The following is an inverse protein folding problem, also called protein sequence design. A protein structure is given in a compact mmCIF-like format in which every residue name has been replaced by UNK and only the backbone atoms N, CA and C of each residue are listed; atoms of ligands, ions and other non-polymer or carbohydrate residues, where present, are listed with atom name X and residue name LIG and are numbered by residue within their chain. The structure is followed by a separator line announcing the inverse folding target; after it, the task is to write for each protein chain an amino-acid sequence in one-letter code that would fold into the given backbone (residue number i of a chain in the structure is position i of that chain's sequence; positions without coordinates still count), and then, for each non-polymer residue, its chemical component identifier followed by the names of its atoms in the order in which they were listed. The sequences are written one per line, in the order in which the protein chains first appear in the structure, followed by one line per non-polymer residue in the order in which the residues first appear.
data_IF_246221234004
#
_entry.id   IF_246221234004
#
_cell.length_a   1.000
_cell.length_b   1.000
_cell.length_c   1.000
_cell.angle_alpha   90.00
_cell.angle_beta   90.00
_cell.angle_gamma   90.00
#
_symmetry.space_group_name_H-M   'P 1'
#
loop_
_entity.id
_entity.type
_entity.pdbx_description
1 polymer ?
#
# COMPACT_ATOMS: atom_id res chain seq x y z
N UNK A 1 -17.10 -27.06 13.73
CA UNK A 1 -15.80 -26.30 13.47
C UNK A 1 -16.71 -25.09 13.29
N UNK A 2 -15.28 -23.81 13.68
CA UNK A 2 -14.96 -22.68 13.45
C UNK A 2 -14.18 -22.64 12.59
N UNK A 3 -14.74 -21.28 12.07
CA UNK A 3 -13.77 -19.79 11.65
C UNK A 3 -13.50 -18.80 12.39
N UNK A 4 -11.92 -18.60 12.25
CA UNK A 4 -11.29 -17.71 13.23
C UNK A 4 -10.93 -16.73 12.07
N UNK A 5 -10.60 -15.30 13.18
CA UNK A 5 -10.33 -14.18 12.65
C UNK A 5 -9.41 -13.43 13.63
N UNK A 6 -8.55 -12.76 13.44
CA UNK A 6 -7.83 -11.67 14.52
C UNK A 6 -8.36 -10.20 14.55
N UNK A 7 -8.04 -9.86 15.39
CA UNK A 7 -8.23 -8.17 15.43
C UNK A 7 -7.51 -7.71 17.21
N UNK A 8 -7.19 -6.66 16.64
CA UNK A 8 -6.51 -5.75 17.79
C UNK A 8 -7.92 -5.41 18.65
N UNK A 9 -7.90 -5.81 19.95
CA UNK A 9 -9.19 -4.91 20.77
C UNK A 9 -8.41 -3.74 21.34
N UNK A 10 -8.60 -2.52 21.24
CA UNK A 10 -7.79 -1.20 21.60
C UNK A 10 -8.36 -1.08 23.09
N UNK A 11 -9.37 -1.20 23.39
CA UNK A 11 -9.73 -1.09 24.81
C UNK A 11 -9.15 -2.05 25.72
N UNK A 12 -8.65 -3.09 25.57
CA UNK A 12 -7.80 -4.11 25.99
C UNK A 12 -6.33 -4.17 25.94
N UNK A 13 -6.17 -3.22 24.93
CA UNK A 13 -4.73 -2.97 24.38
C UNK A 13 -4.09 -4.60 23.93
N UNK A 14 -4.86 -5.06 23.26
CA UNK A 14 -4.17 -6.75 22.89
C UNK A 14 -4.73 -7.46 21.28
N UNK A 15 -3.89 -8.28 21.39
CA UNK A 15 -4.61 -9.02 19.94
C UNK A 15 -5.90 -10.14 20.33
N UNK A 16 -6.76 -10.33 19.99
CA UNK A 16 -7.71 -10.92 20.10
C UNK A 16 -8.37 -12.17 19.01
N UNK A 17 -8.37 -13.51 19.25
CA UNK A 17 -9.03 -14.31 18.36
C UNK A 17 -10.28 -14.17 18.51
N UNK A 18 -11.54 -13.87 17.39
CA UNK A 18 -12.33 -14.03 17.43
C UNK A 18 -12.90 -15.52 16.86
N UNK A 19 -14.11 -15.79 16.75
CA UNK A 19 -14.98 -17.30 16.99
C UNK A 19 -16.07 -17.37 16.39
N UNK A 20 -16.12 -18.06 14.62
CA UNK A 20 -17.83 -18.17 14.40
C UNK A 20 -17.84 -19.56 14.17
N UNK A 21 -18.94 -19.44 14.48
CA UNK A 21 -19.20 -21.64 13.94
C UNK A 21 -19.64 -21.49 13.00
N UNK A 22 -18.95 -22.38 11.61
CA UNK A 22 -19.63 -22.87 10.60
C UNK A 22 -20.77 -23.26 10.25
N UNK A 23 -21.94 -23.08 10.89
CA UNK A 23 -23.36 -23.25 11.12
C UNK A 23 -23.96 -22.16 11.23
N UNK A 24 -22.90 -21.09 11.59
CA UNK A 24 -23.67 -19.82 11.75
C UNK A 24 -23.83 -19.40 10.10
N UNK A 25 -25.63 -18.76 10.23
CA UNK A 25 -26.18 -18.39 8.93
C UNK A 25 -25.68 -17.07 8.56
N UNK A 26 -25.01 -16.06 9.92
CA UNK A 26 -24.45 -15.23 9.46
C UNK A 26 -23.39 -15.46 8.86
N UNK A 27 -22.64 -16.38 8.10
CA UNK A 27 -21.36 -16.24 7.51
C UNK A 27 -21.34 -17.01 6.49
N UNK A 28 -20.59 -16.55 5.21
CA UNK A 28 -20.25 -16.17 3.77
C UNK A 28 -18.71 -16.60 3.74
N UNK A 29 -18.12 -17.22 3.47
CA UNK A 29 -16.64 -17.98 3.21
C UNK A 29 -16.41 -17.68 1.60
N UNK A 30 -16.49 -16.98 0.79
CA UNK A 30 -16.08 -16.97 -0.28
C UNK A 30 -14.54 -17.26 -1.01
N UNK A 31 -13.60 -16.64 0.16
CA UNK A 31 -11.95 -16.59 0.27
C UNK A 31 -11.78 -16.87 1.69
N UNK A 32 -10.30 -17.45 1.38
CA UNK A 32 -10.13 -18.15 2.66
C UNK A 32 -9.52 -16.32 3.29
N UNK A 33 -9.09 -15.48 2.15
CA UNK A 33 -8.27 -14.51 3.08
C UNK A 33 -9.22 -13.49 3.53
N UNK A 34 -10.19 -13.59 3.16
CA UNK A 34 -11.33 -12.75 3.68
C UNK A 34 -12.61 -13.57 3.73
N UNK A 35 -13.82 -13.25 4.95
CA UNK A 35 -15.23 -13.62 5.00
C UNK A 35 -16.05 -12.39 4.98
N UNK A 36 -17.07 -12.82 4.80
CA UNK A 36 -18.16 -11.99 5.79
C UNK A 36 -19.21 -12.49 6.97
N UNK A 37 -19.05 -11.67 8.06
CA UNK A 37 -19.89 -12.14 8.99
C UNK A 37 -21.26 -11.72 8.91
N UNK A 38 -22.43 -11.27 9.33
CA UNK A 38 -23.35 -10.53 9.46
C UNK A 38 -23.30 -9.01 8.49
N UNK A 39 -22.77 -9.54 7.11
CA UNK A 39 -22.59 -7.91 6.29
C UNK A 39 -21.46 -7.63 6.29
N UNK A 40 -20.47 -7.74 7.38
CA UNK A 40 -19.20 -7.13 7.85
C UNK A 40 -17.86 -7.94 7.38
N UNK A 41 -17.30 -7.43 6.89
CA UNK A 41 -15.91 -8.20 6.24
C UNK A 41 -14.82 -8.44 7.30
N UNK A 42 -13.97 -9.71 7.73
CA UNK A 42 -13.42 -9.91 8.60
C UNK A 42 -12.26 -11.03 7.86
N UNK A 43 -10.94 -10.68 8.27
CA UNK A 43 -9.44 -11.12 7.56
C UNK A 43 -9.21 -12.39 8.24
N UNK A 44 -8.61 -13.18 7.48
CA UNK A 44 -8.22 -14.26 8.53
C UNK A 44 -6.79 -14.55 9.39
N UNK A 45 -6.17 -13.22 8.95
CA UNK A 45 -5.23 -12.91 9.16
C UNK A 45 -5.08 -11.24 10.12
N UNK A 46 -4.08 -11.33 10.45
CA UNK A 46 -3.40 -9.76 10.86
C UNK A 46 -2.31 -8.92 10.47
N UNK A 47 -1.99 -8.57 9.83
CA UNK A 47 -0.78 -7.75 9.61
C UNK A 47 0.26 -6.79 9.93
N UNK A 48 1.62 -7.06 10.48
CA UNK A 48 2.31 -5.88 11.29
C UNK A 48 3.29 -5.55 9.90
N UNK A 49 4.24 -4.96 10.87
CA UNK A 49 5.47 -4.10 9.38
C UNK A 49 6.28 -4.67 10.91
N UNK A 50 7.53 -5.07 9.98
CA UNK A 50 8.77 -5.35 10.69
C UNK A 50 10.08 -5.53 10.06
N UNK A 51 11.13 -4.82 10.74
CA UNK A 51 11.80 -4.69 9.99
C UNK A 51 13.32 -5.92 9.64
N UNK A 52 13.50 -5.92 8.08
CA UNK A 52 14.40 -6.95 7.72
C UNK A 52 15.96 -6.43 7.53
N UNK A 53 16.69 -6.49 7.76
CA UNK A 53 18.28 -6.20 7.56
C UNK A 53 19.27 -7.39 6.36
N UNK A 54 20.18 -6.58 5.85
CA UNK A 54 20.63 -7.31 5.18
C UNK A 54 22.02 -6.37 4.71
N UNK A 55 23.17 -7.14 4.70
CA UNK A 55 24.30 -6.38 4.34
C UNK A 55 24.53 -6.80 2.59
N UNK A 56 23.40 -7.50 2.06
CA UNK A 56 23.90 -8.31 0.53
C UNK A 56 22.43 -7.95 -0.23
N UNK A 57 21.73 -7.59 0.13
CA UNK A 57 19.83 -7.07 -0.45
C UNK A 57 19.03 -8.51 -0.40
N UNK A 58 19.95 -9.76 -0.17
CA UNK A 58 19.61 -11.02 -0.80
C UNK A 58 18.84 -11.74 0.43
N UNK A 59 19.63 -11.91 1.61
CA UNK A 59 19.64 -12.49 2.77
C UNK A 59 19.36 -11.54 3.71
N UNK A 60 18.23 -11.63 4.44
CA UNK A 60 17.82 -11.35 5.81
C UNK A 60 18.26 -11.79 7.10
N UNK A 61 18.16 -10.98 7.92
CA UNK A 61 17.11 -11.29 9.25
C UNK A 61 16.64 -10.30 9.63
N UNK A 62 15.55 -11.30 10.45
CA UNK A 62 14.30 -9.79 10.99
C UNK A 62 14.48 -9.75 12.16
N UNK A 63 14.51 -8.26 12.62
CA UNK A 63 13.98 -7.76 14.09
C UNK A 63 13.02 -9.16 14.98
N UNK A 64 13.14 -8.82 16.35
CA UNK A 64 12.52 -10.05 17.10
C UNK A 64 10.94 -9.30 17.53
N UNK A 65 10.98 -7.64 17.04
CA UNK A 65 10.07 -7.52 17.46
C UNK A 65 9.03 -6.66 16.05
N UNK A 66 7.51 -6.12 15.91
CA UNK A 66 7.01 -5.13 14.63
C UNK A 66 7.69 -3.89 15.21
N UNK A 67 8.01 -3.28 13.87
CA UNK A 67 8.37 -1.86 13.82
C UNK A 67 6.89 -1.09 13.86
N UNK A 68 5.81 -1.66 13.31
CA UNK A 68 4.34 -0.84 13.18
C UNK A 68 3.50 -1.96 13.30
N UNK A 69 2.74 -2.02 14.61
CA UNK A 69 2.11 -2.80 14.76
C UNK A 69 0.26 -2.37 15.04
N UNK A 70 -0.64 -2.68 15.16
CA UNK A 70 -1.69 -2.04 15.45
C UNK A 70 -1.52 -2.04 16.88
N UNK A 71 -1.92 -0.38 17.45
CA UNK A 71 -2.69 0.44 18.20
C UNK A 71 -3.45 1.50 18.78
N UNK A 72 -3.77 1.99 17.53
CA UNK A 72 -5.28 2.42 17.52
C UNK A 72 -6.56 1.91 16.61
N UNK A 73 -7.47 2.40 17.21
CA UNK A 73 -8.81 1.85 16.05
C UNK A 73 -8.82 1.98 14.33
N UNK A 74 -8.04 2.52 13.85
CA UNK A 74 -8.03 2.31 12.67
C UNK A 74 -6.93 1.18 12.51
N UNK A 75 -6.42 0.49 13.12
CA UNK A 75 -5.17 -0.84 12.61
C UNK A 75 -5.50 -1.96 13.35
N UNK A 76 -7.06 -1.95 14.12
CA UNK A 76 -7.70 -3.08 14.18
C UNK A 76 -7.02 -4.47 13.53
N UNK A 77 -7.51 -4.37 12.81
CA UNK A 77 -7.17 -5.47 11.32
C UNK A 77 -5.99 -5.63 10.70
N UNK A 78 -5.33 -4.99 10.64
CA UNK A 78 -3.59 -4.61 10.42
C UNK A 78 -3.08 -3.65 10.19
N UNK A 79 -1.76 -3.79 10.19
CA UNK A 79 -0.78 -2.70 9.02
C UNK A 79 -0.52 -3.53 8.00
N UNK A 80 -0.29 -2.89 6.68
CA UNK A 80 -0.20 -3.70 5.49
C UNK A 80 0.40 -2.23 4.96
N UNK A 81 1.13 -2.78 3.90
CA UNK A 81 1.83 -1.92 2.43
C UNK A 81 2.78 -0.93 2.64
N UNK A 82 3.67 -1.01 3.20
CA UNK A 82 4.76 0.01 3.98
C UNK A 82 5.10 0.58 2.50
N UNK A 83 5.28 1.72 2.57
CA UNK A 83 6.43 2.59 1.40
C UNK A 83 7.14 3.44 2.45
N UNK A 84 8.35 3.66 2.36
CA UNK A 84 9.30 4.62 3.29
C UNK A 84 10.20 5.26 2.17
N UNK A 85 10.09 6.58 2.67
CA UNK A 85 10.67 7.57 1.64
C UNK A 85 11.39 8.68 2.53
N UNK A 86 12.56 8.52 2.59
CA UNK A 86 14.16 9.47 3.27
C UNK A 86 13.68 10.87 2.56
N UNK A 87 13.67 11.36 3.30
CA UNK A 87 12.95 13.03 3.24
C UNK A 87 13.51 14.07 4.70
N UNK A 88 14.59 14.37 4.54
CA UNK A 88 14.98 15.70 5.61
C UNK A 88 15.17 15.19 6.75
N UNK A 89 16.17 14.33 6.45
CA UNK A 89 17.25 13.52 7.83
C UNK A 89 16.09 12.36 8.58
N UNK A 90 15.16 12.01 7.87
CA UNK A 90 14.31 11.04 8.41
C UNK A 90 13.13 10.03 7.02
N UNK A 91 13.10 8.87 7.47
CA UNK A 91 12.33 7.90 6.89
C UNK A 91 10.90 8.22 7.47
N UNK A 92 10.32 8.50 6.45
CA UNK A 92 8.79 8.77 6.27
C UNK A 92 8.22 7.21 5.76
N UNK A 93 7.64 6.46 6.45
CA UNK A 93 6.42 5.29 6.72
C UNK A 93 5.14 5.62 6.22
N UNK A 94 4.88 5.48 5.26
CA UNK A 94 3.14 5.50 4.80
C UNK A 94 3.08 3.73 4.80
N UNK A 95 1.98 3.41 5.47
CA UNK A 95 1.62 2.21 5.52
C UNK A 95 -0.25 1.93 5.27
N UNK A 96 -0.99 0.97 4.95
CA UNK A 96 -2.33 0.98 4.85
C UNK A 96 -2.75 0.43 6.19
N UNK A 97 -3.96 1.04 6.88
CA UNK A 97 -4.46 0.93 8.49
C UNK A 97 -5.64 0.21 7.74
N UNK A 98 -6.25 -1.40 8.46
CA UNK A 98 -7.19 -1.41 7.94
C UNK A 98 -8.03 -1.70 9.66
N UNK A 99 -9.84 -1.38 8.85
CA UNK A 99 -10.14 -1.57 10.71
C UNK A 99 -11.96 -1.48 9.88
N UNK A 100 -12.46 -1.82 11.28
CA UNK A 100 -14.01 -1.89 11.06
C UNK A 100 -14.41 -0.36 10.38
N UNK A 101 -13.49 0.54 10.43
CA UNK A 101 -14.06 2.11 9.78
C UNK A 101 -13.60 2.16 8.32
N UNK A 102 -13.14 1.03 8.37
CA UNK A 102 -12.38 1.21 6.22
C UNK A 102 -10.95 1.27 6.44
N UNK A 103 -10.83 0.94 4.70
CA UNK A 103 -8.86 1.02 4.72
C UNK A 103 -8.80 2.30 4.40
N UNK A 104 -7.97 2.85 4.94
CA UNK A 104 -7.01 4.25 4.93
C UNK A 104 -5.87 3.91 5.39
N UNK A 105 -4.91 4.78 4.87
CA UNK A 105 -3.56 5.08 5.12
C UNK A 105 -3.09 5.95 6.03
N UNK A 106 -2.16 5.92 6.69
CA UNK A 106 -1.48 6.30 8.40
C UNK A 106 0.00 6.31 7.87
N UNK A 107 0.34 7.17 8.77
CA UNK A 107 2.45 7.67 8.50
C UNK A 107 2.91 7.27 9.83
N UNK A 108 4.13 6.97 9.70
CA UNK A 108 5.01 6.85 10.86
C UNK A 108 6.25 7.34 10.49
N UNK A 109 7.32 7.36 11.52
CA UNK A 109 8.61 8.24 11.05
C UNK A 109 9.59 7.43 12.02
N UNK A 110 10.69 7.59 11.55
CA UNK A 110 11.90 6.90 12.11
C UNK A 110 13.17 7.67 11.75
N UNK A 111 14.26 7.79 12.73
CA UNK A 111 15.23 8.13 12.08
C UNK A 111 16.84 7.01 12.24
N UNK A 112 15.82 6.03 12.75
CA UNK A 112 16.88 4.87 13.11
C UNK A 112 16.62 3.69 12.98
N UNK A 113 15.74 2.91 12.74
CA UNK A 113 14.45 1.98 12.29
C UNK A 113 14.43 0.94 13.85
N UNK A 114 14.83 1.69 15.33
CA UNK A 114 14.42 1.35 16.47
C UNK A 114 13.42 2.38 16.98
N UNK A 115 13.32 3.89 16.78
CA UNK A 115 12.03 4.15 17.33
C UNK A 115 10.94 4.69 16.20
N UNK A 116 9.55 4.60 16.51
CA UNK A 116 8.44 5.01 15.37
C UNK A 116 7.74 5.58 15.99
N UNK A 117 7.42 7.06 15.59
CA UNK A 117 6.34 7.96 15.72
C UNK A 117 5.76 8.01 15.01
N UNK A 118 4.31 7.38 15.67
CA UNK A 118 3.25 7.45 14.58
C UNK A 118 2.61 8.97 14.58
N UNK A 119 1.99 9.28 13.31
CA UNK A 119 1.12 10.64 12.56
C UNK A 119 -0.14 10.69 12.72
N UNK A 120 -0.54 8.96 12.44
CA UNK A 120 -2.06 8.80 12.18
C UNK A 120 -2.33 8.74 11.34
N UNK A 121 -3.59 9.26 10.37
CA UNK A 121 -4.48 8.88 9.42
C UNK A 121 -3.89 9.87 8.70
N UNK A 122 -3.49 10.00 7.61
CA UNK A 122 -2.88 11.06 6.40
C UNK A 122 -4.19 10.82 5.66
N UNK A 123 -4.63 10.10 5.20
CA UNK A 123 -5.72 9.64 4.26
C UNK A 123 -7.02 9.28 4.78
N UNK A 124 -8.55 9.57 4.74
CA UNK A 124 -9.52 8.93 5.28
C UNK A 124 -9.84 7.73 4.07
N UNK A 125 -11.01 6.80 4.56
CA UNK A 125 -11.38 5.57 3.88
C UNK A 125 -12.19 5.82 2.78
N UNK A 126 -11.72 5.43 1.18
CA UNK A 126 -11.24 4.25 0.88
C UNK A 126 -9.75 4.61 0.38
N UNK A 127 -8.77 4.83 0.98
CA UNK A 127 -7.74 4.82 0.31
C UNK A 127 -6.49 3.99 0.78
N UNK A 128 -5.66 3.87 -0.05
CA UNK A 128 -4.33 3.41 -0.13
C UNK A 128 -3.37 3.63 -1.12
N UNK A 129 -2.30 2.84 -1.16
CA UNK A 129 -1.19 2.99 -2.13
C UNK A 129 -0.70 4.59 -1.78
N UNK A 130 -0.29 5.22 -0.51
CA UNK A 130 0.68 6.05 -1.06
C UNK A 130 2.09 6.25 -1.18
N UNK A 131 2.95 6.77 -1.58
CA UNK A 131 4.06 7.45 -2.12
C UNK A 131 4.58 8.70 -1.87
N UNK A 132 5.18 8.82 -0.91
CA UNK A 132 5.88 10.58 -0.76
C UNK A 132 6.86 10.63 -1.67
N UNK A 133 7.09 11.57 -2.71
CA UNK A 133 8.02 11.61 -3.28
C UNK A 133 9.38 12.15 -2.21
N UNK A 134 10.77 11.85 -2.61
CA UNK A 134 11.96 12.35 -1.99
C UNK A 134 12.53 13.35 -1.64
N UNK A 135 11.76 14.76 -2.08
CA UNK A 135 11.67 15.81 -2.22
C UNK A 135 10.66 16.73 -1.85
N UNK A 136 10.91 17.73 -1.83
CA UNK A 136 9.95 19.24 -2.15
C UNK A 136 9.92 19.40 -4.14
N UNK A 137 8.62 19.59 -4.42
CA UNK A 137 8.37 20.36 -6.07
C UNK A 137 7.82 21.74 -5.13
N UNK A 138 8.40 23.03 -5.77
CA UNK A 138 7.90 24.01 -6.11
C UNK A 138 7.42 24.24 -4.17
N UNK A 139 8.17 23.88 -3.21
CA UNK A 139 8.48 24.07 -1.91
C UNK A 139 7.45 23.38 -1.30
N UNK A 140 6.44 22.79 -1.74
CA UNK A 140 5.95 21.80 -1.58
C UNK A 140 6.04 20.48 -1.26
N UNK A 141 5.75 19.44 -0.37
CA UNK A 141 5.70 17.72 -0.13
C UNK A 141 4.50 17.41 -1.32
N UNK A 142 4.71 16.31 -2.12
CA UNK A 142 3.89 15.98 -3.32
C UNK A 142 3.84 13.91 -2.45
N UNK A 143 2.66 13.75 -2.75
CA UNK A 143 2.40 11.72 -3.13
C UNK A 143 1.87 11.30 -4.33
N UNK A 144 1.57 10.43 -4.41
CA UNK A 144 0.61 9.27 -5.15
C UNK A 144 -0.38 9.06 -4.01
N UNK A 145 -0.79 8.87 -4.40
CA UNK A 145 -2.13 8.21 -3.63
C UNK A 145 -3.28 7.22 -4.43
N UNK A 146 -3.95 6.25 -3.80
CA UNK A 146 -5.12 5.78 -4.73
C UNK A 146 -6.35 5.75 -4.14
N UNK A 147 -7.38 6.79 -4.38
CA UNK A 147 -8.64 6.57 -3.76
C UNK A 147 -9.20 5.03 -4.47
N UNK A 148 -10.10 4.45 -3.80
CA UNK A 148 -10.66 3.36 -4.00
C UNK A 148 -11.71 3.28 -5.41
N UNK A 149 -11.73 2.56 -6.54
CA UNK A 149 -13.16 2.70 -6.71
C UNK A 149 -14.41 3.55 -6.91
N UNK A 150 -15.24 4.03 -7.59
CA UNK A 150 -16.70 4.85 -7.66
C UNK A 150 -17.40 4.48 -8.64
N UNK A 151 -18.48 4.39 -8.58
CA UNK A 151 -19.61 4.37 -9.83
C UNK A 151 -18.95 5.00 -10.96
N UNK A 152 -18.30 5.91 -11.01
CA UNK A 152 -17.48 6.70 -12.33
C UNK A 152 -16.49 6.49 -12.50
N UNK A 153 -15.43 5.91 -11.73
CA UNK A 153 -14.62 5.72 -11.85
C UNK A 153 -13.73 4.29 -11.25
N UNK A 154 -12.88 3.95 -12.08
CA UNK A 154 -12.01 2.32 -11.45
C UNK A 154 -10.66 2.86 -10.67
N UNK A 155 -10.29 2.21 -9.60
CA UNK A 155 -8.91 2.37 -8.41
C UNK A 155 -8.25 3.01 -9.44
N UNK A 156 -7.55 4.28 -9.08
CA UNK A 156 -6.65 5.66 -10.45
C UNK A 156 -5.58 5.90 -9.26
N UNK A 157 -4.38 6.67 -9.84
CA UNK A 157 -3.83 6.69 -9.31
C UNK A 157 -3.53 8.55 -9.63
N UNK A 158 -3.09 9.06 -8.28
CA UNK A 158 -3.68 10.35 -7.94
C UNK A 158 -2.63 11.30 -7.50
N UNK A 159 -2.16 12.41 -7.53
CA UNK A 159 -1.47 13.39 -7.09
C UNK A 159 -1.87 14.00 -5.75
N UNK A 160 -1.32 14.01 -4.92
CA UNK A 160 -1.19 15.47 -3.76
C UNK A 160 -0.80 16.09 -3.37
N UNK A 161 -0.81 17.05 -2.98
CA UNK A 161 0.31 18.13 -2.36
C UNK A 161 -0.20 18.53 -0.87
N UNK A 162 1.13 18.66 0.03
CA UNK A 162 1.17 19.08 1.51
C UNK A 162 2.11 20.12 1.67
N UNK A 163 1.70 21.20 2.92
CA UNK A 163 2.86 21.84 3.09
C UNK A 163 3.46 21.62 4.76
N UNK A 164 2.98 20.24 5.02
CA UNK A 164 3.61 19.71 6.30
C UNK A 164 3.68 18.00 6.47
N UNK A 165 3.11 17.48 5.49
CA UNK A 165 3.39 16.15 5.31
C UNK A 165 1.74 15.57 6.23
N UNK A 166 0.81 16.14 6.68
CA UNK A 166 0.03 15.63 7.73
C UNK A 166 -1.19 16.19 6.34
N UNK A 167 -1.21 17.36 6.45
CA UNK A 167 -2.62 17.97 5.62
C UNK A 167 -2.36 18.27 4.45
N UNK A 168 -2.90 17.44 3.68
CA UNK A 168 -3.05 16.78 2.07
C UNK A 168 -4.07 16.88 1.39
N UNK A 169 -4.20 18.63 0.21
CA UNK A 169 -4.99 18.63 -0.79
C UNK A 169 -4.11 18.96 -2.30
N UNK A 170 -5.06 19.59 -2.99
CA UNK A 170 -4.84 19.46 -4.63
C UNK A 170 -4.81 18.23 -4.95
N UNK A 171 -5.83 17.32 -4.62
CA UNK A 171 -6.26 16.21 -5.16
C UNK A 171 -6.04 16.23 -6.60
N UNK A 172 -5.30 15.79 -7.72
CA UNK A 172 -5.63 15.41 -8.78
C UNK A 172 -5.53 13.90 -9.85
N UNK A 173 -6.48 13.39 -10.60
CA UNK A 173 -6.15 11.96 -10.90
C UNK A 173 -5.05 12.39 -12.26
N UNK A 174 -3.85 11.39 -11.71
CA UNK A 174 -3.01 11.47 -12.68
C UNK A 174 -2.56 10.13 -13.59
N UNK A 175 -3.49 9.04 -13.13
CA UNK A 175 -3.09 7.93 -14.08
C UNK A 175 -4.60 6.73 -14.02
N UNK A 176 -5.57 6.78 -15.06
CA UNK A 176 -6.47 5.80 -15.23
C UNK A 176 -5.79 4.58 -15.82
N UNK A 177 -7.09 3.32 -15.23
CA UNK A 177 -6.93 2.29 -15.75
C UNK A 177 -7.30 2.41 -17.25
N UNK A 178 -6.50 1.65 -18.30
CA UNK A 178 -6.59 1.13 -19.72
C UNK A 178 -7.66 0.14 -19.88
N UNK A 179 -8.98 0.27 -19.87
CA UNK A 179 -10.55 -0.57 -20.27
C UNK A 179 -9.68 -1.84 -21.60
N UNK A 180 -9.40 -3.45 -21.40
CA UNK A 180 -9.42 -3.94 -22.00
C UNK A 180 -8.00 -4.74 -22.54
N UNK A 181 -7.06 -4.10 -21.21
CA UNK A 181 -5.24 -4.22 -21.59
C UNK A 181 -4.79 -4.93 -19.97
N UNK A 182 -4.05 -4.77 -19.57
CA UNK A 182 -3.36 -5.39 -18.37
C UNK A 182 -3.32 -4.31 -17.26
N UNK A 183 -3.61 -3.26 -17.74
CA UNK A 183 -4.21 -2.43 -16.56
C UNK A 183 -5.30 -1.83 -16.58
N UNK A 184 -6.67 -2.87 -16.79
CA UNK A 184 -8.04 -2.40 -17.09
C UNK A 184 -8.69 -2.33 -16.07
N UNK A 185 -8.52 -2.81 -14.96
CA UNK A 185 -9.58 -2.90 -13.73
C UNK A 185 -8.95 -1.92 -12.67
N UNK A 186 -7.42 -1.81 -12.14
CA UNK A 186 -7.23 -0.95 -11.16
C UNK A 186 -5.70 -0.18 -11.56
N UNK A 187 -5.34 0.67 -11.00
CA UNK A 187 -3.78 1.31 -11.14
C UNK A 187 -3.50 1.58 -9.62
N UNK A 188 -2.31 1.41 -9.25
CA UNK A 188 -1.72 2.06 -8.19
C UNK A 188 -0.52 2.31 -7.58
N UNK A 189 0.41 3.05 -6.82
CA UNK A 189 1.62 3.32 -6.66
C UNK A 189 2.08 2.01 -6.29
N UNK A 190 3.45 2.15 -6.97
CA UNK A 190 4.04 1.35 -5.83
C UNK A 190 5.00 1.25 -4.60
N UNK A 191 6.72 1.36 -5.29
CA UNK A 191 7.08 2.45 -4.30
C UNK A 191 7.65 3.53 -4.58
N UNK A 192 8.01 4.75 -3.59
CA UNK A 192 8.41 5.79 -3.57
C UNK A 192 9.34 6.45 -4.84
N UNK A 193 8.45 7.34 -5.71
CA UNK A 193 9.44 7.85 -7.13
C UNK A 193 11.27 8.10 -6.56
N UNK A 194 11.57 7.67 -8.07
CA UNK A 194 13.09 7.96 -7.70
C UNK A 194 13.26 9.20 -8.64
N UNK A 195 14.22 10.64 -8.41
CA UNK A 195 14.84 11.12 -8.82
C UNK A 195 15.95 10.79 -10.22
N UNK A 196 15.29 10.94 -11.43
CA UNK A 196 16.67 10.80 -12.39
C UNK A 196 16.84 12.03 -13.11
N UNK A 197 17.51 11.96 -14.29
CA UNK A 197 18.50 13.23 -15.05
C UNK A 197 16.48 13.74 -15.72
N UNK A 198 15.93 12.63 -16.55
CA UNK A 198 14.97 12.44 -17.45
C UNK A 198 13.42 13.32 -16.95
N UNK A 199 13.24 12.67 -15.39
CA UNK A 199 12.12 13.07 -14.88
C UNK A 199 11.87 12.29 -13.12
N UNK A 200 10.49 11.71 -12.64
CA UNK A 200 10.28 10.99 -11.92
C UNK A 200 10.16 9.86 -12.29
N UNK A 201 11.27 8.60 -11.97
CA UNK A 201 10.84 7.03 -12.41
C UNK A 201 10.20 6.71 -11.21
N UNK A 202 9.08 6.07 -11.39
CA UNK A 202 7.99 5.85 -10.84
C UNK A 202 7.69 4.03 -11.41
N UNK A 203 7.79 3.10 -10.35
CA UNK A 203 6.90 1.94 -10.58
C UNK A 203 5.80 1.89 -10.06
N UNK A 204 4.51 1.30 -10.95
CA UNK A 204 3.30 0.83 -10.41
C UNK A 204 2.60 -0.30 -10.71
N UNK A 205 2.14 -0.33 -10.07
CA UNK A 205 1.19 -2.25 -10.35
C UNK A 205 -0.49 -1.87 -10.81
N UNK A 206 -0.75 -2.56 -11.82
CA UNK A 206 -1.92 -2.74 -12.04
C UNK A 206 -2.76 -4.09 -12.32
N UNK A 207 -4.23 -4.59 -12.06
CA UNK A 207 -4.77 -5.44 -11.79
C UNK A 207 -5.60 -5.41 -13.36
N UNK A 208 -5.79 -6.17 -14.11
CA UNK A 208 -6.34 -6.63 -15.09
C UNK A 208 -8.08 -7.00 -14.85
N UNK A 209 -9.28 -7.30 -15.66
CA UNK A 209 -10.24 -7.52 -15.35
C UNK A 209 -10.16 -9.62 -14.82
N UNK A 210 -9.33 -10.17 -15.04
CA UNK A 210 -8.75 -11.54 -14.32
C UNK A 210 -8.37 -11.41 -12.93
N UNK A 211 -7.89 -10.41 -12.69
CA UNK A 211 -7.65 -10.12 -11.26
C UNK A 211 -5.85 -10.37 -11.10
N UNK A 212 -5.37 -10.48 -12.61
CA UNK A 212 -3.79 -10.53 -12.62
C UNK A 212 -2.76 -9.58 -12.29
N UNK A 213 -1.98 -9.70 -11.65
CA UNK A 213 -0.83 -8.22 -11.01
C UNK A 213 0.14 -7.92 -12.11
N UNK A 214 0.43 -7.22 -12.21
CA UNK A 214 1.55 -7.07 -13.45
C UNK A 214 2.23 -5.60 -12.71
N UNK A 215 3.53 -5.19 -13.16
CA UNK A 215 4.66 -3.91 -12.60
C UNK A 215 4.19 -3.55 -14.03
N UNK A 216 4.42 -1.98 -14.01
CA UNK A 216 4.75 -0.71 -15.08
C UNK A 216 5.70 0.09 -14.62
N UNK A 217 6.43 0.73 -15.77
CA UNK A 217 7.04 2.33 -15.21
C UNK A 217 6.75 3.37 -15.42
N UNK A 218 6.58 4.39 -15.05
CA UNK A 218 6.32 5.81 -16.09
C UNK A 218 7.24 6.66 -15.36
N UNK A 219 7.53 7.82 -16.15
CA UNK A 219 8.16 9.21 -15.88
C UNK A 219 7.10 9.96 -15.93
N UNK A 220 7.38 10.78 -14.65
CA UNK A 220 6.68 12.22 -14.11
C UNK A 220 7.81 13.51 -14.54
N UNK A 221 6.74 14.31 -14.95
CA UNK A 221 7.96 16.00 -15.01
C UNK A 221 8.43 16.57 -13.57
N UNK A 222 9.96 16.43 -13.87
CA UNK A 222 10.28 16.91 -12.36
C UNK A 222 9.72 18.10 -11.82
N UNK A 223 9.14 19.14 -12.47
CA UNK A 223 8.78 20.57 -12.30
C UNK A 223 6.72 20.14 -12.01
N UNK A 224 6.70 19.51 -12.44
CA UNK A 224 4.98 19.64 -12.66
C UNK A 224 4.61 17.98 -12.53
N UNK A 225 5.22 16.86 -11.13
CA UNK A 225 4.82 15.46 -11.19
C UNK A 225 3.56 14.61 -11.79
N UNK A 226 2.20 15.55 -11.73
CA UNK A 226 1.06 15.22 -12.26
C UNK A 226 1.10 14.82 -13.62
N UNK A 227 2.14 15.61 -14.35
CA UNK A 227 2.20 15.36 -15.99
C UNK A 227 3.35 14.08 -16.37
N UNK A 228 2.40 12.98 -16.38
CA UNK A 228 3.32 11.96 -16.99
C UNK A 228 3.55 12.08 -18.35
N UNK A 229 5.21 12.13 -18.35
CA UNK A 229 5.85 12.28 -19.94
C UNK A 229 6.09 11.08 -20.77
N UNK A 230 6.19 9.93 -20.27
CA UNK A 230 6.15 8.33 -20.82
C UNK A 230 5.47 7.51 -19.77
N UNK A 231 5.21 6.22 -20.30
CA UNK A 231 4.94 4.92 -19.31
C UNK A 231 5.01 3.67 -20.46
N UNK A 232 5.20 2.63 -19.55
CA UNK A 232 5.34 1.22 -20.32
C UNK A 232 3.96 1.48 -21.00
N UNK A 233 3.98 0.73 -22.34
CA UNK A 233 2.45 0.12 -23.12
C UNK A 233 2.73 -1.35 -22.90
N UNK A 234 3.51 -2.10 -21.93
CA UNK A 234 3.44 -3.44 -21.84
C UNK A 234 4.06 -3.48 -19.88
N UNK A 235 3.80 -4.69 -19.06
CA UNK A 235 4.35 -4.76 -17.97
C UNK A 235 5.64 -4.69 -18.01
N UNK A 236 6.59 -4.24 -17.30
CA UNK A 236 7.82 -4.42 -17.23
C UNK A 236 8.09 -5.69 -16.37
N UNK A 237 7.30 -5.81 -15.28
CA UNK A 237 7.33 -7.21 -14.63
C UNK A 237 6.19 -7.85 -14.55
N UNK A 238 6.01 -9.19 -14.73
CA UNK A 238 4.55 -9.61 -14.39
C UNK A 238 4.78 -11.50 -14.17
N UNK A 239 3.96 -11.77 -13.82
CA UNK A 239 3.91 -13.35 -13.28
C UNK A 239 4.79 -14.40 -13.94
N UNK A 240 5.47 -15.28 -13.69
CA UNK A 240 6.28 -15.80 -14.63
C UNK A 240 6.77 -17.47 -13.54
N UNK A 241 7.09 -17.12 -12.55
CA UNK A 241 7.32 -18.34 -11.52
C UNK A 241 6.62 -18.72 -10.68
N UNK A 242 6.74 -19.88 -10.26
CA UNK A 242 5.60 -20.76 -9.84
C UNK A 242 5.29 -20.13 -8.56
N UNK A 243 5.96 -19.48 -7.80
CA UNK A 243 5.76 -18.80 -6.77
C UNK A 243 4.96 -17.27 -6.95
N UNK A 244 4.75 -16.95 -8.48
CA UNK A 244 4.02 -15.81 -8.52
C UNK A 244 3.27 -16.26 -9.07
N UNK A 245 2.87 -17.32 -9.43
CA UNK A 245 1.32 -18.18 -10.03
C UNK A 245 0.71 -18.75 -9.14
N UNK A 246 1.57 -19.39 -8.17
CA UNK A 246 0.78 -20.32 -7.44
C UNK A 246 0.56 -19.74 -5.73
N UNK A 247 0.00 -19.36 -4.89
CA UNK A 247 0.07 -19.04 -3.57
C UNK A 247 -1.31 -18.54 -3.32
N UNK A 248 -1.34 -17.61 -2.27
CA UNK A 248 -2.61 -17.33 -0.80
C UNK A 248 -3.18 -16.11 -2.48
N UNK A 249 -2.98 -15.79 -2.95
CA UNK A 249 -2.81 -14.75 -4.44
C UNK A 249 -2.45 -15.34 -5.36
N UNK A 250 -2.54 -16.33 -6.21
CA UNK A 250 -2.17 -16.43 -7.77
C UNK A 250 -1.98 -15.06 -8.45
N UNK A 251 -1.57 -15.20 -9.59
CA UNK A 251 -0.98 -14.60 -10.54
C UNK A 251 -0.63 -12.76 -10.19
N UNK A 252 0.28 -12.99 -9.22
CA UNK A 252 0.57 -11.73 -8.47
C UNK A 252 2.22 -11.45 -8.59
N UNK A 253 2.51 -10.10 -9.36
CA UNK A 253 3.90 -9.38 -8.65
C UNK A 253 3.63 -7.77 -8.04
N UNK A 254 4.11 -7.96 -6.99
CA UNK A 254 3.86 -6.19 -6.93
C UNK A 254 4.89 -5.95 -5.41
N UNK A 255 4.74 -4.46 -5.94
CA UNK A 255 6.32 -3.34 -5.80
C UNK A 255 5.58 -2.14 -4.48
N UNK A 256 6.68 -1.94 -3.25
CA UNK A 256 6.41 -1.02 -2.56
C UNK A 256 7.48 -0.14 -2.22
N UNK A 257 8.65 -0.60 -2.62
CA UNK A 257 9.95 -0.25 -2.30
C UNK A 257 10.98 -0.74 -3.47
N UNK A 258 12.08 0.96 -3.83
CA UNK A 258 13.10 -0.05 -4.96
C UNK A 258 14.27 0.89 -4.18
N UNK A 259 15.10 0.04 -4.16
CA UNK A 259 16.40 1.03 -4.09
C UNK A 259 17.44 1.17 -5.62
N UNK A 260 18.22 1.86 -5.50
CA UNK A 260 18.68 2.45 -7.11
C UNK A 260 19.70 2.06 -6.42
N UNK A 261 20.62 1.03 -7.48
CA UNK A 261 21.97 0.53 -7.19
C UNK A 261 22.92 1.56 -8.17
N UNK A 262 23.79 1.29 -7.29
CA UNK A 262 25.34 2.45 -7.63
C UNK A 262 25.26 2.15 -9.29
N UNK A 263 25.42 3.73 -9.66
CA UNK A 263 25.72 4.19 -11.24
C UNK A 263 26.98 3.69 -11.73
#
# INVERSE_FOLDING_TARGET
GYVSYLYYDVEAGERKIGRIPRTDPGLSIRDARKFFYRGRMLLSSMSHIRVARSSDGRRFAFDPDPAIQADTPYEAYGCEDARITPLEGRYYITYTAVSDRGVTVAMASTEDFERYEKHGVIFPPYQKDVAIFPEKVGGLYVCRHRPYKSEFNPASIWTAWSPDLLSWGRHEMTLAPTPGTWEGESVGCGAPPVRTGDGWLEIYHAADANGRYCLGAMLSDPANPQRILTRSSTPVFEPRADYELDGVYADCVFCNGMIAGPD
#
